data_IF_350813620414
#
_entry.id   IF_350813620414
#
_cell.length_a   1.000
_cell.length_b   1.000
_cell.length_c   1.000
_cell.angle_alpha   90.00
_cell.angle_beta   90.00
_cell.angle_gamma   90.00
#
_symmetry.space_group_name_H-M   'P 1'
#
loop_
_entity.id
_entity.type
_entity.pdbx_description
1 polymer ?
#
# COMPACT_ATOMS: atom_id res chain seq x y z
N UNK A 1 0.11 13.79 -16.91
CA UNK A 1 1.54 12.73 -16.70
C UNK A 1 0.66 11.51 -15.63
N UNK A 2 0.76 10.13 -16.25
CA UNK A 2 0.10 9.29 -15.57
C UNK A 2 1.62 8.37 -15.15
N UNK A 3 1.48 8.23 -14.09
CA UNK A 3 2.87 6.67 -13.28
C UNK A 3 2.26 5.52 -14.33
N UNK A 4 3.61 5.26 -14.75
CA UNK A 4 3.20 3.38 -14.99
C UNK A 4 2.79 2.57 -14.01
N UNK A 5 2.20 1.65 -14.55
CA UNK A 5 1.57 0.80 -13.57
C UNK A 5 2.97 -0.31 -13.25
N UNK A 6 3.46 -0.48 -11.82
CA UNK A 6 4.34 -0.92 -11.35
C UNK A 6 4.05 -2.38 -10.37
N UNK A 7 4.26 -3.34 -10.63
CA UNK A 7 4.37 -4.23 -9.23
C UNK A 7 5.71 -4.58 -8.46
N UNK A 8 5.55 -3.21 -7.44
CA UNK A 8 6.30 -3.53 -6.28
C UNK A 8 7.04 -4.43 -5.61
N UNK A 9 5.73 -5.31 -5.10
CA UNK A 9 5.97 -6.74 -4.68
C UNK A 9 6.84 -7.76 -5.38
N UNK A 10 6.62 -8.29 -6.91
CA UNK A 10 7.62 -8.59 -7.96
C UNK A 10 8.85 -8.27 -8.16
N UNK A 11 8.69 -6.87 -7.86
CA UNK A 11 10.39 -5.96 -8.12
C UNK A 11 11.31 -6.50 -6.78
N UNK A 12 10.11 -6.63 -5.29
CA UNK A 12 11.37 -6.87 -3.98
C UNK A 12 11.38 -7.95 -4.42
N UNK A 13 10.79 -9.10 -4.86
CA UNK A 13 10.96 -10.51 -4.76
C UNK A 13 12.24 -10.38 -6.00
N UNK A 14 12.51 -10.05 -6.93
CA UNK A 14 13.76 -10.65 -7.62
C UNK A 14 14.67 -9.79 -6.89
N UNK A 15 14.61 -9.01 -5.90
CA UNK A 15 15.87 -8.50 -5.23
C UNK A 15 16.07 -9.17 -3.71
N UNK A 16 15.74 -10.40 -4.10
CA UNK A 16 15.26 -11.15 -2.53
C UNK A 16 14.35 -10.58 -1.51
N UNK A 17 14.16 -9.79 -1.22
CA UNK A 17 13.56 -8.99 -0.48
C UNK A 17 11.67 -10.52 -0.65
N UNK A 18 10.66 -10.20 0.35
CA UNK A 18 9.91 -10.37 0.45
C UNK A 18 8.59 -9.48 -0.30
N UNK A 19 7.78 -9.98 -1.10
CA UNK A 19 6.54 -8.63 -1.65
C UNK A 19 5.48 -9.49 -0.96
N UNK A 20 4.18 -8.45 -1.01
CA UNK A 20 3.17 -9.21 -0.81
C UNK A 20 2.45 -7.75 -1.98
N UNK A 21 1.52 -8.21 -2.55
CA UNK A 21 0.31 -7.15 -3.30
C UNK A 21 -1.26 -6.69 -2.32
N UNK A 22 -1.03 -5.72 -1.96
CA UNK A 22 -2.94 -5.33 -0.79
C UNK A 22 -3.25 -5.09 -1.76
N UNK A 23 -4.52 -5.25 -2.04
CA UNK A 23 -5.36 -5.21 -2.91
C UNK A 23 -7.43 -4.68 -2.11
N UNK A 24 -7.06 -5.32 -1.20
CA UNK A 24 -8.06 -4.85 -0.07
C UNK A 24 -7.82 -4.63 1.39
N UNK A 25 -8.91 -4.19 1.75
CA UNK A 25 -8.39 -3.14 3.17
C UNK A 25 -8.51 -4.39 4.14
N UNK A 26 -8.87 -5.77 4.12
CA UNK A 26 -9.22 -6.63 5.07
C UNK A 26 -7.79 -7.25 5.15
N UNK A 27 -7.15 -7.23 3.69
CA UNK A 27 -5.94 -7.96 3.87
C UNK A 27 -4.33 -6.76 4.51
N UNK A 28 -5.00 -5.68 5.05
CA UNK A 28 -3.11 -5.02 5.11
C UNK A 28 -2.80 -5.09 6.86
N UNK A 29 -4.29 -5.36 7.52
CA UNK A 29 -3.13 -5.77 9.00
C UNK A 29 -2.56 -7.36 8.86
N UNK A 30 -3.00 -7.86 8.21
CA UNK A 30 -2.00 -9.04 8.12
C UNK A 30 -0.44 -9.43 7.81
N UNK A 31 -0.57 -8.63 6.42
CA UNK A 31 0.63 -8.22 5.87
C UNK A 31 1.29 -7.48 6.05
N UNK A 32 0.32 -6.51 7.06
CA UNK A 32 2.05 -5.20 8.29
C UNK A 32 2.22 -6.27 9.43
N UNK A 33 1.47 -7.05 9.90
CA UNK A 33 1.78 -8.53 11.20
C UNK A 33 2.81 -9.09 10.35
N UNK A 34 2.84 -10.06 9.11
CA UNK A 34 3.70 -10.48 8.98
C UNK A 34 5.26 -9.61 8.53
N UNK A 35 5.10 -8.41 7.85
CA UNK A 35 6.05 -7.87 7.38
C UNK A 35 7.14 -7.76 8.61
N UNK A 36 6.38 -7.32 9.79
CA UNK A 36 7.03 -6.26 11.15
C UNK A 36 7.73 -7.41 11.67
N UNK A 37 6.88 -8.68 11.46
CA UNK A 37 7.49 -10.29 12.62
C UNK A 37 8.58 -10.86 11.79
N UNK A 38 9.11 -10.83 10.40
CA UNK A 38 10.04 -11.35 9.40
C UNK A 38 11.63 -10.56 9.94
N UNK A 39 12.51 -11.32 9.89
CA UNK A 39 13.60 -11.12 9.74
C UNK A 39 14.03 -11.07 8.27
N UNK A 40 13.36 -10.62 7.52
CA UNK A 40 14.00 -10.18 6.74
C UNK A 40 12.92 -8.81 6.07
N UNK A 41 14.08 -8.19 4.63
CA UNK A 41 13.88 -7.16 4.07
C UNK A 41 12.37 -7.48 3.46
N UNK A 42 11.27 -6.82 3.61
CA UNK A 42 9.41 -6.81 2.82
C UNK A 42 9.17 -5.47 2.15
N UNK A 43 8.34 -6.11 1.29
CA UNK A 43 7.92 -4.68 0.81
C UNK A 43 6.58 -5.19 0.88
N UNK A 44 5.23 -4.14 1.29
CA UNK A 44 4.07 -4.37 1.68
C UNK A 44 3.23 -3.42 0.06
N UNK A 45 2.78 -3.38 -0.61
CA UNK A 45 2.46 -2.72 -2.12
C UNK A 45 0.82 -2.92 -2.11
N UNK A 46 0.84 -1.66 -1.51
CA UNK A 46 -0.43 -1.15 -1.64
C UNK A 46 -1.07 -0.87 -2.42
N UNK A 47 -2.23 -1.11 -2.78
CA UNK A 47 -2.77 -0.38 -3.91
C UNK A 47 -4.43 0.72 -3.26
N UNK A 48 -4.32 1.89 -3.74
CA UNK A 48 -4.97 2.44 -2.98
C UNK A 48 -5.91 3.53 -3.75
N UNK A 49 -7.42 3.64 -3.83
CA UNK A 49 -8.08 4.22 -5.14
C UNK A 49 -7.58 5.72 -5.31
N UNK A 50 -6.90 6.17 -6.23
CA UNK A 50 -6.22 7.56 -6.71
C UNK A 50 -7.48 8.52 -6.63
N UNK A 51 -8.67 8.10 -6.40
CA UNK A 51 -9.36 9.49 -6.45
C UNK A 51 -9.84 9.82 -4.90
N UNK A 52 -9.46 9.13 -3.57
CA UNK A 52 -9.40 9.62 -2.34
C UNK A 52 -9.29 10.98 -2.00
N UNK A 53 -9.60 11.58 -1.39
CA UNK A 53 -9.21 12.88 -1.13
C UNK A 53 -8.52 12.52 -0.13
N UNK A 54 -7.22 13.33 0.09
CA UNK A 54 -6.40 13.10 1.31
C UNK A 54 -7.01 13.42 2.62
N UNK A 55 -6.85 12.90 3.71
CA UNK A 55 -7.39 13.35 5.21
C UNK A 55 -7.01 15.12 5.39
N UNK A 56 -6.09 14.92 5.40
CA UNK A 56 -5.75 17.10 5.63
C UNK A 56 -6.51 17.85 5.07
N UNK A 57 -7.07 17.49 3.37
CA UNK A 57 -7.09 18.36 2.79
C UNK A 57 -9.43 18.00 3.14
N UNK A 58 -9.86 17.09 3.58
CA UNK A 58 -11.00 16.80 4.34
C UNK A 58 -11.33 17.21 5.35
N UNK A 59 -10.42 17.67 6.04
CA UNK A 59 -10.36 18.95 7.41
C UNK A 59 -10.07 20.43 7.05
N UNK A 60 -9.42 20.15 5.79
CA UNK A 60 -9.47 22.05 5.62
C UNK A 60 -10.20 22.48 5.15
N UNK A 61 -11.20 21.66 4.09
CA UNK A 61 -12.32 21.87 2.95
C UNK A 61 -13.56 21.29 3.88
N UNK A 62 -13.41 21.09 4.67
CA UNK A 62 -15.08 20.90 5.69
C UNK A 62 -15.44 19.61 4.76
N UNK A 63 -14.88 18.93 4.15
CA UNK A 63 -15.28 17.51 2.52
C UNK A 63 -15.58 16.45 4.17
N UNK A 64 -16.57 16.01 3.88
CA UNK A 64 -17.04 14.83 4.92
C UNK A 64 -17.56 13.72 3.87
N UNK A 65 -16.35 13.03 3.23
CA UNK A 65 -16.81 11.77 2.49
C UNK A 65 -16.21 10.71 2.96
N UNK A 66 -17.87 9.88 3.87
CA UNK A 66 -17.53 8.76 4.30
C UNK A 66 -17.47 7.45 3.47
#
# INVERSE_FOLDING_TARGET
MRLPQVNFAMLAESLGAKGVVVNDRSELMNALEEALNTDKAYVVDVHIDPRTVLIPYQRLYGISTL
#
